data_IF_598613854779
#
_entry.id   IF_598613854779
#
_cell.length_a   1.000
_cell.length_b   1.000
_cell.length_c   1.000
_cell.angle_alpha   90.00
_cell.angle_beta   90.00
_cell.angle_gamma   90.00
#
_symmetry.space_group_name_H-M   'P 1'
#
loop_
_entity.id
_entity.type
_entity.pdbx_description
1 polymer ?
#
# COMPACT_ATOMS: atom_id res chain seq x y z
N UNK A 1 -7.21 -27.36 20.30
CA UNK A 1 -5.92 -26.73 20.96
C UNK A 1 -5.93 -25.21 21.34
N UNK A 2 -4.40 -24.68 22.13
CA UNK A 2 -4.31 -23.21 22.42
C UNK A 2 -4.25 -22.36 20.83
N UNK A 3 -5.06 -21.48 20.84
CA UNK A 3 -5.00 -20.82 20.06
C UNK A 3 -3.54 -20.09 19.84
N UNK A 4 -3.00 -20.46 18.56
CA UNK A 4 -1.51 -20.45 18.48
C UNK A 4 -1.29 -18.86 18.06
N UNK A 5 -0.37 -18.25 18.09
CA UNK A 5 0.07 -16.97 17.75
C UNK A 5 0.29 -17.45 16.19
N UNK A 6 0.35 -16.26 15.00
CA UNK A 6 -0.03 -16.48 13.57
C UNK A 6 0.91 -14.75 12.97
N UNK A 7 1.29 -15.19 11.49
CA UNK A 7 1.77 -14.13 11.05
C UNK A 7 0.69 -13.15 10.82
N UNK A 8 0.72 -11.71 11.15
CA UNK A 8 -0.35 -10.43 10.93
C UNK A 8 0.94 -9.61 9.99
N UNK A 9 0.97 -9.16 8.54
CA UNK A 9 1.24 -8.07 8.03
C UNK A 9 1.22 -6.83 8.56
N UNK A 10 2.29 -6.00 9.08
CA UNK A 10 2.35 -4.89 9.46
C UNK A 10 2.58 -3.60 8.48
N UNK A 11 2.92 -4.03 7.96
CA UNK A 11 3.54 -2.86 6.68
C UNK A 11 3.40 -3.84 5.05
N UNK A 12 3.09 -3.08 4.46
CA UNK A 12 3.24 -3.63 3.12
C UNK A 12 3.00 -2.62 1.41
N UNK A 13 3.36 -3.09 0.36
CA UNK A 13 3.43 -1.91 -0.54
C UNK A 13 3.23 -3.01 -1.89
N UNK A 14 2.26 -2.39 -3.01
CA UNK A 14 1.84 -3.28 -3.64
C UNK A 14 2.72 -3.27 -5.17
N UNK A 15 3.22 -4.77 -5.25
CA UNK A 15 4.09 -4.57 -6.55
C UNK A 15 3.93 -4.55 -7.94
N UNK A 16 4.50 -3.56 -8.35
CA UNK A 16 4.17 -2.99 -10.01
C UNK A 16 5.39 -2.94 -10.87
N UNK A 17 5.54 -3.32 -12.34
CA UNK A 17 6.70 -3.01 -13.01
C UNK A 17 7.46 -1.98 -12.80
N UNK A 18 8.75 -2.05 -12.88
CA UNK A 18 9.76 -0.66 -12.92
C UNK A 18 9.22 0.31 -14.15
N UNK A 19 9.55 1.33 -13.85
CA UNK A 19 9.13 2.41 -15.35
C UNK A 19 11.40 2.44 -15.50
N UNK A 20 11.85 2.86 -14.92
CA UNK A 20 13.19 3.70 -14.71
C UNK A 20 14.41 2.95 -13.57
N UNK A 21 15.67 3.40 -13.57
CA UNK A 21 16.16 2.94 -12.71
C UNK A 21 17.29 1.64 -12.92
N UNK A 22 18.55 1.06 -12.46
CA UNK A 22 19.10 0.29 -12.42
C UNK A 22 20.27 0.43 -11.20
N UNK A 23 20.23 -0.58 -10.73
CA UNK A 23 21.77 -0.83 -9.76
C UNK A 23 22.77 -1.39 -9.96
N UNK A 24 23.87 -1.38 -9.15
CA UNK A 24 25.02 -1.95 -9.26
C UNK A 24 26.16 -1.98 -7.82
N UNK A 25 25.94 -3.23 -7.64
CA UNK A 25 26.88 -3.44 -6.27
C UNK A 25 26.17 -2.15 -4.93
N UNK A 26 24.99 -1.99 -4.95
CA UNK A 26 24.73 -1.03 -4.07
C UNK A 26 23.88 -1.97 -2.81
N UNK A 27 23.87 -1.05 -1.73
CA UNK A 27 22.82 -1.18 -1.04
C UNK A 27 21.70 -0.30 -0.48
N UNK A 28 20.49 -0.86 -0.87
CA UNK A 28 19.46 -0.06 -0.34
C UNK A 28 18.75 -0.19 0.69
N UNK A 29 18.30 0.95 1.55
CA UNK A 29 17.71 1.17 2.36
C UNK A 29 16.74 1.56 2.57
N UNK A 30 15.77 1.01 2.80
CA UNK A 30 13.55 1.33 2.80
C UNK A 30 13.40 1.70 3.57
N UNK A 31 12.93 2.43 3.78
CA UNK A 31 11.98 2.82 5.12
C UNK A 31 10.66 3.01 5.27
N UNK A 32 9.99 2.25 6.42
CA UNK A 32 8.49 1.97 6.66
C UNK A 32 8.18 2.08 7.71
N UNK A 33 6.72 2.37 7.80
CA UNK A 33 6.21 2.89 9.81
C UNK A 33 5.23 1.30 9.56
N UNK A 34 5.63 0.52 10.74
CA UNK A 34 4.32 -0.73 11.30
C UNK A 34 3.25 0.46 11.54
N UNK A 35 2.10 -0.67 11.04
CA UNK A 35 1.47 -0.34 11.96
C UNK A 35 0.86 -1.46 13.16
N UNK A 36 1.35 -2.78 13.41
CA UNK A 36 1.02 -3.09 14.73
C UNK A 36 2.52 -3.10 15.04
N UNK A 37 3.03 -3.72 16.29
CA UNK A 37 3.85 -4.10 16.98
C UNK A 37 3.63 -6.00 17.19
N UNK A 38 4.83 -6.24 17.75
CA UNK A 38 5.40 -7.43 17.94
C UNK A 38 6.51 -7.37 18.25
N UNK A 39 7.14 -8.70 18.90
CA UNK A 39 9.10 -9.14 19.28
C UNK A 39 9.51 -10.53 18.50
N UNK A 40 8.72 -10.41 16.78
CA UNK A 40 9.45 -11.53 16.06
C UNK A 40 8.88 -10.88 14.85
N UNK A 41 9.76 -10.40 13.72
CA UNK A 41 9.31 -10.09 11.98
C UNK A 41 9.98 -11.01 11.41
N UNK A 42 9.28 -11.06 10.27
CA UNK A 42 9.94 -11.38 8.88
C UNK A 42 9.79 -10.88 7.98
N UNK A 43 10.53 -10.50 6.69
CA UNK A 43 10.52 -9.41 5.64
C UNK A 43 9.83 -10.32 4.28
N UNK A 44 9.16 -9.54 3.78
CA UNK A 44 8.82 -10.24 2.49
C UNK A 44 9.34 -9.86 1.19
N UNK A 45 10.66 -10.00 0.26
CA UNK A 45 10.99 -9.64 -0.95
C UNK A 45 10.71 -10.45 -2.11
N UNK A 46 10.28 -9.64 -2.90
CA UNK A 46 9.70 -9.65 -4.02
C UNK A 46 10.01 -9.51 -5.49
N UNK A 47 10.04 -10.91 -6.67
CA UNK A 47 10.39 -10.46 -7.72
C UNK A 47 9.26 -10.92 -8.74
N UNK A 48 8.29 -10.47 -8.10
CA UNK A 48 6.70 -11.05 -8.83
C UNK A 48 6.74 -10.18 -10.06
N UNK A 49 7.67 -9.41 -10.57
CA UNK A 49 7.77 -8.69 -12.22
C UNK A 49 8.80 -8.71 -12.69
N UNK A 50 9.97 -9.17 -11.81
CA UNK A 50 11.12 -9.24 -12.65
C UNK A 50 11.51 -10.27 -14.02
N UNK A 51 12.23 -10.44 -14.74
CA UNK A 51 12.49 -11.13 -16.04
C UNK A 51 13.47 -11.85 -15.48
N UNK A 52 14.57 -11.81 -14.66
CA UNK A 52 15.92 -12.93 -14.25
C UNK A 52 15.65 -12.99 -12.65
N UNK A 53 16.48 -14.03 -12.25
CA UNK A 53 16.74 -14.25 -10.93
C UNK A 53 17.36 -12.94 -10.45
N UNK A 54 16.64 -12.72 -9.42
CA UNK A 54 17.57 -11.79 -8.28
C UNK A 54 18.21 -11.78 -7.46
N UNK A 55 18.96 -11.43 -7.43
CA UNK A 55 20.42 -12.03 -6.62
C UNK A 55 20.44 -10.82 -5.11
N UNK A 56 20.34 -11.07 -3.51
CA UNK A 56 20.45 -10.57 -2.26
C UNK A 56 21.71 -11.11 -2.08
N UNK A 57 22.60 -10.34 -1.67
CA UNK A 57 23.78 -10.75 -1.27
C UNK A 57 24.08 -10.70 0.47
N UNK A 58 23.17 -9.77 0.88
CA UNK A 58 22.62 -9.70 2.38
C UNK A 58 21.22 -8.70 2.37
N UNK A 59 20.26 -9.00 3.36
CA UNK A 59 19.34 -8.13 4.10
C UNK A 59 19.30 -7.95 5.68
N UNK A 60 19.17 -6.99 6.29
CA UNK A 60 18.98 -6.95 7.29
C UNK A 60 17.28 -5.85 8.08
N UNK A 61 16.98 -6.24 8.95
CA UNK A 61 16.10 -5.51 9.10
C UNK A 61 16.08 -3.97 10.53
N UNK A 62 16.16 -3.04 10.96
CA UNK A 62 16.56 -2.32 12.42
C UNK A 62 15.42 -1.43 12.42
N UNK A 63 14.89 -1.00 13.77
CA UNK A 63 14.56 0.26 14.36
C UNK A 63 14.83 1.56 13.76
N UNK A 64 14.22 2.18 12.77
CA UNK A 64 15.12 3.59 12.36
C UNK A 64 15.33 4.74 13.16
N UNK A 65 15.95 5.31 13.53
CA UNK A 65 16.48 6.54 14.21
C UNK A 65 16.02 7.92 12.76
N UNK A 66 16.84 8.41 12.37
CA UNK A 66 16.66 9.45 11.41
C UNK A 66 17.64 9.41 9.82
N UNK A 67 16.58 10.35 9.35
CA UNK A 67 17.46 9.99 7.66
C UNK A 67 17.65 8.55 7.50
N UNK A 68 19.16 8.12 6.87
CA UNK A 68 19.19 6.84 6.76
C UNK A 68 20.39 5.82 8.15
N UNK A 69 19.64 6.61 9.42
CA UNK A 69 20.38 5.91 10.36
C UNK A 69 19.52 4.93 10.99
N UNK A 70 19.98 3.85 11.67
CA UNK A 70 19.13 3.07 12.67
C UNK A 70 19.88 3.18 14.03
N UNK A 71 18.53 2.63 14.96
CA UNK A 71 18.72 2.95 16.28
C UNK A 71 19.82 1.80 17.04
N UNK A 72 20.63 2.47 17.52
CA UNK A 72 22.13 1.05 18.28
C UNK A 72 21.56 0.19 18.50
N UNK A 73 22.18 -1.29 18.51
CA UNK A 73 22.03 -2.46 19.16
C UNK A 73 20.59 -2.63 18.21
N UNK A 74 19.53 -2.43 17.50
CA UNK A 74 18.51 -2.79 16.82
C UNK A 74 18.63 -3.40 15.53
N UNK A 75 19.94 -3.64 15.07
CA UNK A 75 20.19 -4.21 13.51
C UNK A 75 20.00 -6.09 13.77
N UNK A 76 19.11 -6.50 13.05
CA UNK A 76 18.98 -8.22 12.62
C UNK A 76 19.51 -8.50 11.69
N UNK A 77 20.61 -8.94 11.29
CA UNK A 77 20.29 -9.72 10.23
C UNK A 77 19.37 -10.85 9.66
N UNK A 78 18.55 -10.75 8.52
CA UNK A 78 17.74 -11.75 7.78
C UNK A 78 18.86 -12.70 7.16
N UNK A 79 18.08 -13.93 7.23
CA UNK A 79 18.42 -15.36 6.92
C UNK A 79 16.95 -15.97 5.53
N UNK A 80 17.79 -16.43 4.71
CA UNK A 80 16.22 -16.95 4.10
C UNK A 80 16.75 -18.71 3.35
N UNK A 81 15.93 -19.59 4.74
CA UNK A 81 16.49 -21.02 4.93
C UNK A 81 17.32 -21.11 5.71
N UNK A 82 18.55 -20.02 6.38
CA UNK A 82 19.10 -20.08 7.36
C UNK A 82 20.40 -19.52 6.36
N UNK A 83 20.18 -19.22 5.53
CA UNK A 83 21.45 -18.90 4.64
C UNK A 83 21.25 -17.03 4.80
N UNK A 84 22.06 -16.60 4.18
CA UNK A 84 22.47 -14.91 4.52
C UNK A 84 21.77 -14.46 3.48
N UNK A 85 22.52 -15.05 2.15
CA UNK A 85 22.35 -14.91 0.46
C UNK A 85 21.46 -15.60 0.12
N UNK A 86 20.29 -15.18 -0.77
CA UNK A 86 19.40 -15.41 -1.49
C UNK A 86 19.22 -15.42 -2.46
N UNK A 87 18.69 -15.97 -4.05
CA UNK A 87 18.49 -15.95 -5.21
C UNK A 87 17.13 -16.12 -5.16
N UNK A 88 16.31 -15.17 -5.85
CA UNK A 88 14.34 -14.64 -5.96
C UNK A 88 14.44 -15.31 -7.18
N UNK A 89 14.04 -16.29 -8.17
CA UNK A 89 13.31 -17.08 -9.22
C UNK A 89 12.22 -15.47 -9.74
N UNK A 90 11.93 -15.74 -10.99
CA UNK A 90 11.50 -14.53 -11.45
C UNK A 90 9.95 -14.98 -11.25
N UNK A 91 8.98 -14.25 -11.13
CA UNK A 91 7.34 -14.30 -10.41
C UNK A 91 7.49 -14.49 -9.30
N UNK A 92 8.40 -14.63 -8.24
CA UNK A 92 8.29 -15.32 -7.12
C UNK A 92 8.84 -14.18 -6.12
N UNK A 93 7.87 -14.61 -4.82
CA UNK A 93 8.29 -13.65 -3.48
C UNK A 93 8.74 -15.01 -2.34
N UNK A 94 9.90 -14.15 -1.95
CA UNK A 94 10.39 -14.81 -0.60
C UNK A 94 10.28 -14.66 0.96
N UNK A 95 10.33 -14.93 2.03
CA UNK A 95 10.24 -15.00 2.95
C UNK A 95 11.51 -15.38 3.83
N UNK A 96 12.19 -13.89 4.58
CA UNK A 96 12.82 -14.34 5.77
C UNK A 96 12.47 -15.20 7.04
N UNK A 97 13.37 -15.67 7.32
CA UNK A 97 13.08 -16.42 8.81
C UNK A 97 12.80 -15.22 9.46
N UNK A 98 12.19 -15.87 10.89
CA UNK A 98 12.08 -15.14 11.89
C UNK A 98 12.63 -14.38 12.44
N UNK A 99 13.12 -13.52 12.47
CA UNK A 99 13.94 -12.33 13.81
C UNK A 99 13.61 -11.89 14.81
N UNK A 100 13.86 -11.89 15.83
CA UNK A 100 13.60 -11.11 17.49
C UNK A 100 14.26 -9.90 17.61
N UNK A 101 13.29 -9.02 17.28
CA UNK A 101 13.03 -7.48 17.56
C UNK A 101 12.16 -6.69 17.80
N UNK A 102 11.99 -6.28 19.19
CA UNK A 102 11.04 -5.70 20.00
C UNK A 102 10.37 -4.66 18.97
N UNK A 103 9.41 -4.43 18.06
CA UNK A 103 8.60 -3.58 17.61
C UNK A 103 7.57 -2.51 18.46
N UNK A 104 7.34 -1.20 18.70
CA UNK A 104 6.22 -0.81 19.07
C UNK A 104 5.32 -0.74 17.88
N UNK A 105 4.20 -0.56 18.40
CA UNK A 105 3.18 -0.03 17.22
C UNK A 105 3.30 1.16 16.37
N UNK A 106 3.48 1.97 15.19
CA UNK A 106 3.41 2.90 14.43
C UNK A 106 5.26 3.11 14.60
N UNK A 107 5.94 2.62 14.91
CA UNK A 107 7.34 2.59 15.09
C UNK A 107 7.59 2.39 13.42
N UNK A 108 8.80 3.51 13.27
CA UNK A 108 9.89 3.39 12.44
C UNK A 108 10.40 2.26 12.17
N UNK A 109 10.82 1.79 11.17
CA UNK A 109 11.76 0.51 10.42
C UNK A 109 12.38 0.97 9.36
N UNK A 110 13.52 0.57 9.20
CA UNK A 110 14.45 0.56 7.99
C UNK A 110 14.87 -1.18 7.63
N UNK A 111 14.71 -1.85 6.59
CA UNK A 111 15.25 -2.59 5.46
C UNK A 111 15.85 -2.58 4.71
N UNK A 112 17.39 -2.94 4.94
CA UNK A 112 18.36 -2.61 4.04
C UNK A 112 18.48 -4.42 3.22
N UNK A 113 18.66 -4.04 1.88
CA UNK A 113 19.07 -4.85 0.88
C UNK A 113 20.42 -4.71 0.22
N UNK A 114 21.48 -5.27 0.06
CA UNK A 114 22.30 -5.16 -0.56
C UNK A 114 22.37 -6.06 -1.97
N UNK A 115 22.82 -5.73 -2.90
CA UNK A 115 22.33 -6.25 -4.46
C UNK A 115 24.07 -5.91 -4.92
N UNK A 116 24.43 -7.69 -4.99
CA UNK A 116 25.91 -7.68 -5.18
C UNK A 116 26.31 -7.50 -6.57
N UNK A 117 25.26 -7.34 -7.43
CA UNK A 117 25.71 -7.12 -9.13
C UNK A 117 24.69 -6.52 -9.58
N UNK A 118 25.09 -5.97 -10.81
CA UNK A 118 24.39 -5.48 -11.73
C UNK A 118 22.95 -5.81 -11.95
N UNK A 119 21.55 -5.08 -11.52
CA UNK A 119 20.32 -5.27 -11.96
C UNK A 119 20.01 -3.69 -12.76
N UNK A 120 20.18 -4.28 -14.48
CA UNK A 120 19.04 -3.27 -15.25
C UNK A 120 17.71 -2.62 -15.47
N UNK A 121 17.12 -2.06 -15.34
CA UNK A 121 15.82 -0.93 -15.48
C UNK A 121 15.00 -1.89 -16.04
N UNK A 122 15.06 -3.80 -16.29
CA UNK A 122 13.46 -4.41 -16.02
C UNK A 122 13.44 -5.14 -14.90
N UNK A 123 13.88 -4.58 -13.95
CA UNK A 123 13.57 -4.72 -12.75
C UNK A 123 12.34 -4.20 -12.03
N UNK A 124 11.51 -4.89 -11.07
CA UNK A 124 10.07 -4.62 -10.38
C UNK A 124 10.33 -3.13 -9.27
N UNK A 125 9.66 -2.36 -9.01
CA UNK A 125 9.42 -1.25 -7.91
C UNK A 125 8.52 -2.13 -7.35
N UNK A 126 8.09 -2.06 -6.45
CA UNK A 126 7.64 -2.07 -5.02
C UNK A 126 7.40 -0.90 -4.10
N UNK A 127 5.91 0.05 -5.19
CA UNK A 127 5.53 1.02 -5.10
C UNK A 127 6.56 2.00 -5.19
N UNK A 128 5.50 2.98 -6.47
CA UNK A 128 6.18 4.58 -6.03
C UNK A 128 5.39 5.46 -6.00
N UNK A 129 6.25 6.42 -5.92
CA UNK A 129 5.81 7.27 -4.55
C UNK A 129 5.52 7.12 -3.51
N UNK A 130 6.62 6.12 -2.81
CA UNK A 130 6.26 5.88 -1.39
C UNK A 130 6.06 6.86 -0.65
N UNK A 131 6.13 7.91 -0.44
CA UNK A 131 5.85 9.36 0.33
C UNK A 131 7.10 8.94 1.35
N UNK A 132 7.82 8.12 1.43
CA UNK A 132 8.81 8.19 2.39
C UNK A 132 9.87 8.09 1.70
N UNK A 133 11.38 9.15 2.61
CA UNK A 133 12.55 8.87 1.95
C UNK A 133 13.40 7.64 2.33
N UNK A 134 14.00 7.40 1.18
CA UNK A 134 14.68 6.15 0.99
C UNK A 134 16.30 6.24 0.20
N UNK A 135 16.94 5.72 0.86
CA UNK A 135 18.41 5.76 0.44
C UNK A 135 19.12 4.70 -0.55
N UNK A 136 19.89 4.78 -1.22
CA UNK A 136 20.76 4.27 -2.21
C UNK A 136 21.72 4.43 -2.21
N UNK A 137 23.11 3.76 -1.28
CA UNK A 137 24.37 3.75 -1.24
C UNK A 137 25.34 4.20 -2.28
N UNK A 138 26.59 3.97 -2.42
CA UNK A 138 27.50 3.89 -2.70
C UNK A 138 27.66 2.69 -3.16
N UNK A 139 28.63 2.06 -4.25
CA UNK A 139 28.95 0.60 -4.45
C UNK A 139 29.63 0.42 -3.07
N UNK A 140 29.23 -1.39 -2.58
CA UNK A 140 28.76 -1.92 -1.18
C UNK A 140 28.32 -2.40 -0.45
N UNK A 141 28.35 -3.37 0.40
CA UNK A 141 27.35 -3.72 1.32
C UNK A 141 27.41 -3.01 2.49
N UNK A 142 26.44 -2.14 2.59
CA UNK A 142 25.80 -1.22 3.85
C UNK A 142 24.96 -1.55 4.85
N UNK A 143 24.46 -2.90 4.69
CA UNK A 143 22.89 -3.02 5.60
C UNK A 143 23.31 -3.02 7.05
N UNK A 144 24.85 -3.37 7.60
CA UNK A 144 24.39 -3.43 9.08
C UNK A 144 25.33 -1.76 9.61
N UNK A 145 25.40 -1.21 8.36
CA UNK A 145 25.96 0.19 9.08
C UNK A 145 24.59 1.28 9.35
N UNK A 146 24.78 1.29 11.69
CA UNK A 146 24.14 2.22 11.96
C UNK A 146 24.16 3.80 11.10
N UNK A 147 25.04 4.28 10.12
CA UNK A 147 24.47 5.40 9.60
C UNK A 147 25.14 4.99 7.96
N UNK A 148 24.47 4.95 7.22
CA UNK A 148 24.47 3.96 5.58
C UNK A 148 24.89 5.51 4.65
N UNK A 149 25.84 4.90 4.33
CA UNK A 149 26.72 6.48 3.44
C UNK A 149 25.60 6.13 2.20
N UNK A 150 25.19 7.72 2.10
CA UNK A 150 24.45 7.95 0.77
C UNK A 150 24.84 8.49 -0.64
N UNK A 151 24.91 7.90 -1.63
CA UNK A 151 24.45 8.25 -3.12
C UNK A 151 23.98 8.82 -3.65
N UNK A 152 22.05 8.31 -3.31
CA UNK A 152 21.15 8.93 -3.68
C UNK A 152 20.19 8.98 -2.90
N UNK A 153 18.80 9.63 -2.97
CA UNK A 153 17.18 9.65 -2.49
C UNK A 153 16.23 8.92 -3.34
N UNK A 154 15.45 8.23 -2.99
CA UNK A 154 14.39 8.11 -3.93
C UNK A 154 13.33 7.71 -3.23
N UNK A 155 11.96 7.68 -3.99
CA UNK A 155 10.27 8.30 -2.92
C UNK A 155 10.27 6.67 -3.59
N UNK A 156 10.51 5.52 -4.04
CA UNK A 156 10.49 4.48 -4.65
C UNK A 156 10.80 3.17 -3.56
N UNK A 157 9.83 2.39 -3.02
CA UNK A 157 10.75 1.09 -2.53
C UNK A 157 10.58 0.00 -3.58
N UNK A 158 12.15 -0.74 -3.43
CA UNK A 158 12.50 -1.47 -4.32
C UNK A 158 13.00 -3.02 -3.74
N UNK A 159 11.77 -4.32 -4.60
CA UNK A 159 11.86 -5.47 -3.89
C UNK A 159 11.20 -5.66 -2.66
N UNK A 160 11.18 -5.04 -1.22
CA UNK A 160 10.73 -5.23 -0.36
C UNK A 160 9.05 -4.82 -0.55
N UNK A 161 8.52 -6.17 -0.47
CA UNK A 161 6.71 -6.03 -0.10
C UNK A 161 6.06 -6.38 0.76
N UNK A 162 6.70 -6.31 1.92
CA UNK A 162 6.05 -6.42 3.26
C UNK A 162 6.92 -6.86 4.41
N UNK A 163 6.42 -6.57 5.66
CA UNK A 163 7.01 -6.54 6.76
C UNK A 163 5.65 -7.45 7.91
N UNK A 164 6.08 -8.82 8.17
CA UNK A 164 5.24 -9.82 9.28
C UNK A 164 5.76 -9.31 10.75
N UNK A 165 4.94 -9.37 11.48
CA UNK A 165 5.01 -9.92 12.78
C UNK A 165 3.97 -11.17 13.30
N UNK A 166 4.77 -11.75 14.47
CA UNK A 166 4.20 -12.81 15.21
C UNK A 166 3.00 -11.95 15.98
N UNK A 167 1.54 -12.40 15.79
CA UNK A 167 0.77 -11.28 16.42
C UNK A 167 0.15 -13.11 17.53
N UNK A 168 -0.42 -12.22 18.25
CA UNK A 168 -2.26 -12.85 18.69
C UNK A 168 -2.96 -13.70 18.05
N UNK A 169 -3.29 -14.58 18.34
CA UNK A 169 -4.23 -15.55 17.49
C UNK A 169 -5.88 -14.51 17.31
N UNK A 170 -5.78 -13.59 18.16
CA UNK A 170 -7.26 -12.69 17.83
C UNK A 170 -7.02 -11.26 17.18
N UNK A 171 -5.88 -11.62 16.43
CA UNK A 171 -5.19 -10.34 15.44
C UNK A 171 -5.88 -10.16 14.32
N UNK A 172 -6.10 -9.14 13.48
CA UNK A 172 -6.57 -8.85 12.68
C UNK A 172 -5.56 -8.37 11.44
N UNK A 173 -5.67 -8.19 10.23
CA UNK A 173 -4.98 -6.97 9.07
C UNK A 173 -6.59 -6.87 8.54
N UNK A 174 -6.53 -5.01 8.21
CA UNK A 174 -7.09 -4.41 6.99
C UNK A 174 -6.23 -4.65 5.94
N UNK A 175 -6.81 -4.43 5.23
CA UNK A 175 -5.95 -4.18 3.57
C UNK A 175 -6.40 -3.38 3.00
N UNK A 176 -5.74 -1.90 2.88
CA UNK A 176 -6.43 -0.93 2.12
C UNK A 176 -5.90 -0.94 0.79
N UNK A 177 -6.87 -1.41 -0.10
CA UNK A 177 -6.69 -1.82 -2.05
C UNK A 177 -7.04 -0.76 -2.82
N UNK A 178 -6.05 0.16 -3.32
CA UNK A 178 -7.14 1.39 -3.78
C UNK A 178 -5.76 1.76 -5.26
N UNK A 179 -5.87 3.34 -5.48
CA UNK A 179 -4.71 3.66 -6.40
C UNK A 179 -3.76 4.61 -5.87
N UNK A 180 -4.04 5.83 -6.75
CA UNK A 180 -2.96 6.90 -5.55
C UNK A 180 -3.82 7.85 -4.74
N UNK A 181 -4.86 7.38 -4.39
CA UNK A 181 -5.99 8.03 -3.42
C UNK A 181 -5.77 7.68 -2.05
N UNK A 182 -4.92 6.16 -2.20
CA UNK A 182 -4.79 5.34 -1.11
C UNK A 182 -3.12 5.03 -0.67
N UNK A 183 -2.73 5.26 -2.15
CA UNK A 183 -1.19 5.17 -1.97
C UNK A 183 -0.72 5.97 -1.15
N UNK A 184 -1.57 7.41 -1.17
CA UNK A 184 -1.40 8.59 -0.47
C UNK A 184 -0.53 9.41 -1.18
N UNK A 185 -0.84 9.61 -2.51
CA UNK A 185 0.13 10.66 -3.72
C UNK A 185 -0.11 12.13 -2.82
N UNK A 186 0.75 12.96 -3.36
CA UNK A 186 1.28 14.21 -2.39
C UNK A 186 0.71 14.56 -1.29
N UNK A 187 0.46 13.47 -0.06
CA UNK A 187 0.59 14.18 0.50
C UNK A 187 2.35 14.52 1.59
N UNK A 188 2.34 14.65 2.67
CA UNK A 188 3.66 15.68 3.46
C UNK A 188 4.55 14.12 2.86
N UNK A 189 5.84 14.56 2.60
CA UNK A 189 6.77 13.12 2.79
C UNK A 189 7.37 13.09 3.40
N UNK A 190 7.53 11.87 4.41
CA UNK A 190 7.68 10.96 5.88
C UNK A 190 7.02 11.57 7.27
N UNK A 191 6.11 12.20 6.41
CA UNK A 191 5.16 12.62 7.52
C UNK A 191 3.81 11.44 8.17
N UNK A 192 3.51 10.78 7.05
CA UNK A 192 2.75 9.33 7.22
C UNK A 192 1.41 9.91 7.36
N UNK A 193 0.56 10.83 6.88
CA UNK A 193 -0.53 11.14 6.44
C UNK A 193 -1.65 10.76 5.49
N UNK A 194 -1.51 9.31 5.35
CA UNK A 194 -2.54 8.83 4.16
C UNK A 194 -3.72 8.71 4.93
N UNK A 195 -4.49 8.28 4.30
CA UNK A 195 -5.89 7.87 5.45
C UNK A 195 -5.15 6.12 6.10
N UNK A 196 -5.08 5.19 5.61
CA UNK A 196 -4.33 4.08 6.21
C UNK A 196 -3.69 4.46 7.61
N UNK A 197 -2.52 5.44 7.57
CA UNK A 197 -1.92 5.53 8.32
C UNK A 197 -3.11 6.47 9.44
N UNK A 198 -3.86 7.32 8.84
CA UNK A 198 -5.02 7.81 9.87
C UNK A 198 -5.93 6.80 10.83
N UNK A 199 -6.31 5.54 9.76
CA UNK A 199 -6.91 4.16 10.11
C UNK A 199 -6.21 3.53 11.03
N UNK A 200 -4.51 3.34 11.06
CA UNK A 200 -3.67 2.68 12.15
C UNK A 200 -3.86 3.61 13.31
N UNK A 201 -3.55 4.80 13.32
CA UNK A 201 -3.78 5.94 14.85
C UNK A 201 -5.22 5.84 15.16
N UNK A 202 -6.13 5.58 14.35
CA UNK A 202 -7.19 5.89 15.34
C UNK A 202 -7.35 4.17 16.07
N UNK A 203 -7.09 3.12 15.45
CA UNK A 203 -7.15 1.75 15.64
C UNK A 203 -6.61 1.61 17.03
N UNK A 204 -5.43 1.97 17.50
CA UNK A 204 -4.24 1.88 18.18
C UNK A 204 -5.16 2.95 19.38
N UNK A 205 -5.42 4.06 18.79
CA UNK A 205 -6.00 5.28 20.13
C UNK A 205 -7.40 4.27 20.76
N UNK A 206 -8.16 3.15 20.38
CA UNK A 206 -9.64 3.16 20.52
C UNK A 206 -9.55 2.02 21.95
N UNK A 207 -8.19 1.66 21.81
CA UNK A 207 -8.16 0.95 23.60
C UNK A 207 -8.82 -0.24 23.81
N UNK A 208 -10.01 -0.65 22.88
CA UNK A 208 -10.81 -1.63 23.03
C UNK A 208 -10.79 -2.44 21.71
N UNK A 209 -11.67 -3.52 21.64
CA UNK A 209 -11.50 -4.20 20.61
C UNK A 209 -10.08 -5.00 20.30
N UNK A 210 -10.46 -6.03 19.07
CA UNK A 210 -8.91 -7.17 18.95
C UNK A 210 -7.93 -6.24 17.94
N UNK A 211 -7.10 -6.36 18.05
CA UNK A 211 -5.66 -5.85 17.60
C UNK A 211 -5.61 -5.63 15.99
N UNK A 212 -5.67 -4.90 15.59
CA UNK A 212 -5.67 -4.56 14.14
C UNK A 212 -4.60 -3.49 13.28
N UNK A 213 -3.81 -5.14 12.14
CA UNK A 213 -2.49 -4.09 11.31
C UNK A 213 -3.74 -3.43 10.37
N UNK A 214 -2.81 -2.27 9.72
CA UNK A 214 -3.65 -1.66 8.39
C UNK A 214 -2.18 -1.57 7.26
N UNK A 215 -2.82 -2.26 6.37
CA UNK A 215 -1.83 -3.08 4.95
C UNK A 215 -2.49 -2.06 3.56
N UNK A 216 -1.38 -1.06 3.26
CA UNK A 216 -1.73 -0.40 2.46
C UNK A 216 -1.10 -1.06 0.95
N UNK A 217 -2.13 -1.39 0.33
CA UNK A 217 -2.02 -1.54 -0.85
C UNK A 217 -2.03 -0.88 -2.45
N UNK A 218 -2.48 0.26 -2.21
CA UNK A 218 -2.55 1.60 -2.90
C UNK A 218 -1.33 1.56 -3.85
N UNK A 219 -1.81 1.90 -5.10
CA UNK A 219 -1.38 1.54 -6.27
C UNK A 219 -1.89 2.85 -7.13
N UNK A 220 -0.59 3.49 -7.36
CA UNK A 220 -0.97 5.25 -8.26
C UNK A 220 -1.43 5.29 -9.46
N UNK A 221 -2.39 5.49 -9.71
CA UNK A 221 -3.28 5.21 -11.23
C UNK A 221 -3.67 3.96 -11.42
N UNK A 222 -4.11 3.45 -10.89
CA UNK A 222 -4.32 1.74 -10.64
C UNK A 222 -5.88 1.57 -10.97
N UNK A 223 -6.42 1.10 -11.73
CA UNK A 223 -7.71 0.99 -12.30
C UNK A 223 -8.41 -0.83 -11.77
N UNK A 224 -9.66 -0.67 -11.62
CA UNK A 224 -10.61 -1.86 -11.51
C UNK A 224 -10.29 -3.01 -12.53
N UNK A 225 -10.65 -2.61 -14.03
CA UNK A 225 -11.26 -3.24 -14.64
C UNK A 225 -9.72 -3.60 -16.09
N UNK A 226 -8.51 -2.55 -16.27
CA UNK A 226 -7.71 -2.92 -17.29
C UNK A 226 -6.15 -2.55 -16.46
N UNK A 227 -5.04 -3.24 -17.02
CA UNK A 227 -3.85 -3.30 -16.50
C UNK A 227 -3.08 -1.68 -17.42
N UNK A 228 -2.62 -1.16 -16.96
CA UNK A 228 -1.91 0.09 -17.18
C UNK A 228 -1.16 0.29 -16.14
N UNK A 229 -0.94 0.84 -14.98
CA UNK A 229 -0.02 0.91 -13.87
C UNK A 229 -0.49 -0.16 -12.77
N UNK A 230 0.82 -1.36 -13.31
CA UNK A 230 0.60 -2.59 -13.06
C UNK A 230 -0.74 -3.30 -13.48
N UNK A 231 -0.72 -4.17 -12.82
CA UNK A 231 -2.17 -5.25 -12.84
C UNK A 231 -3.25 -4.41 -12.33
N UNK A 232 -4.40 -4.60 -13.17
CA UNK A 232 -5.45 -4.67 -12.56
C UNK A 232 -6.19 -4.50 -11.17
N UNK A 233 -7.07 -3.78 -10.45
CA UNK A 233 -7.48 -4.27 -9.28
C UNK A 233 -8.34 -5.57 -9.09
N UNK A 234 -9.05 -5.99 -10.10
CA UNK A 234 -9.49 -7.46 -10.29
C UNK A 234 -8.07 -8.68 -10.69
N UNK A 235 -6.87 -8.25 -11.46
CA UNK A 235 -5.98 -9.25 -11.32
C UNK A 235 -5.08 -9.31 -10.11
N UNK A 236 -4.75 -8.22 -9.75
CA UNK A 236 -3.78 -8.42 -8.55
C UNK A 236 -4.64 -8.55 -7.30
N UNK A 237 -5.98 -8.68 -7.34
CA UNK A 237 -6.88 -8.88 -5.84
C UNK A 237 -6.40 -10.05 -5.21
N UNK A 238 -5.89 -11.38 -5.84
CA UNK A 238 -5.89 -12.75 -4.83
C UNK A 238 -4.00 -12.18 -4.20
N UNK A 239 -3.36 -11.85 -4.81
CA UNK A 239 -1.81 -11.52 -4.57
C UNK A 239 -1.84 -10.53 -3.72
N UNK A 240 -2.44 -9.43 -3.48
CA UNK A 240 -2.33 -7.90 -2.77
C UNK A 240 -3.49 -7.90 -1.78
N UNK A 241 -4.24 -8.56 -1.94
CA UNK A 241 -5.34 -8.88 -0.33
C UNK A 241 -5.44 -10.04 -0.49
N UNK A 242 -5.87 -11.34 -0.65
CA UNK A 242 -6.26 -12.71 0.52
C UNK A 242 -4.85 -13.26 0.43
N UNK A 243 -3.66 -13.07 -0.32
CA UNK A 243 -2.62 -13.71 0.43
C UNK A 243 -1.29 -12.97 1.68
N UNK A 244 -2.55 -11.69 1.41
CA UNK A 244 -1.86 -10.89 2.59
C UNK A 244 -1.78 -11.70 4.19
N UNK A 245 -0.87 -11.82 5.23
CA UNK A 245 -0.46 -12.54 6.37
C UNK A 245 -1.79 -12.20 7.19
N UNK A 246 -2.74 -12.55 7.57
CA UNK A 246 -3.14 -11.99 8.87
C UNK A 246 -4.72 -11.31 8.11
N UNK A 247 -4.68 -11.47 7.12
CA UNK A 247 -5.95 -10.19 6.03
C UNK A 247 -7.55 -11.09 6.65
N UNK A 248 -8.00 -9.82 7.12
CA UNK A 248 -9.42 -10.48 8.09
C UNK A 248 -10.56 -9.44 7.40
N UNK A 249 -10.20 -7.81 6.82
CA UNK A 249 -11.03 -7.28 5.92
C UNK A 249 -10.21 -6.21 4.95
N UNK A 250 -10.83 -5.86 4.01
CA UNK A 250 -10.18 -5.53 2.89
C UNK A 250 -11.30 -3.40 2.85
N UNK A 251 -10.62 -3.00 2.54
CA UNK A 251 -11.41 -1.31 2.05
C UNK A 251 -10.98 -1.19 0.67
N UNK A 252 -11.87 -1.35 -0.33
CA UNK A 252 -11.24 -1.02 -1.86
C UNK A 252 -11.93 0.38 -2.07
N UNK A 253 -10.96 1.13 -2.23
CA UNK A 253 -11.15 2.48 -3.22
C UNK A 253 -10.32 2.63 -4.33
N UNK A 254 -11.31 2.11 -5.62
CA UNK A 254 -11.13 2.02 -6.99
C UNK A 254 -11.81 2.37 -7.71
N UNK A 255 -11.97 2.70 -8.93
CA UNK A 255 -12.63 3.09 -9.88
C UNK A 255 -12.52 4.73 -10.68
N UNK A 256 -12.03 5.81 -9.91
CA UNK A 256 -11.40 6.74 -10.28
C UNK A 256 -10.73 6.98 -11.62
N UNK A 257 -9.86 6.27 -11.87
CA UNK A 257 -9.17 5.89 -12.63
C UNK A 257 -9.42 5.07 -14.20
N UNK A 258 -10.30 4.53 -14.01
CA UNK A 258 -11.55 3.91 -15.00
C UNK A 258 -12.04 5.31 -15.25
N UNK A 259 -12.64 5.54 -14.95
CA UNK A 259 -13.69 6.69 -15.09
C UNK A 259 -13.01 7.98 -15.76
N UNK A 260 -11.70 8.34 -15.03
CA UNK A 260 -10.83 9.37 -15.65
C UNK A 260 -10.00 8.92 -17.43
N UNK A 261 -10.13 8.10 -17.29
CA UNK A 261 -9.80 6.90 -18.77
C UNK A 261 -8.49 8.18 -19.29
N UNK A 262 -7.60 8.37 -18.32
CA UNK A 262 -6.49 8.77 -18.77
C UNK A 262 -5.43 8.44 -19.97
N UNK A 263 -5.60 7.47 -20.40
CA UNK A 263 -4.76 6.83 -21.78
C UNK A 263 -5.95 7.16 -22.99
N UNK A 264 -6.89 7.72 -22.93
CA UNK A 264 -7.92 8.12 -24.18
C UNK A 264 -8.07 7.01 -24.91
N UNK A 265 -8.33 5.89 -24.52
CA UNK A 265 -8.85 4.51 -24.57
C UNK A 265 -10.31 4.66 -24.75
N UNK A 266 -11.06 5.22 -25.68
CA UNK A 266 -12.44 5.07 -26.17
C UNK A 266 -13.30 3.49 -25.84
N UNK A 267 -12.22 2.44 -26.30
CA UNK A 267 -12.80 1.43 -25.80
C UNK A 267 -12.88 0.89 -24.27
N UNK A 268 -11.94 1.33 -23.63
CA UNK A 268 -12.41 1.30 -22.47
C UNK A 268 -12.57 2.19 -21.02
N UNK A 269 -13.40 3.30 -21.56
CA UNK A 269 -14.27 4.05 -20.93
C UNK A 269 -15.73 3.29 -20.21
N UNK A 270 -15.83 3.18 -18.88
CA UNK A 270 -16.14 2.07 -18.47
C UNK A 270 -17.71 2.95 -18.40
N UNK A 271 -18.78 1.84 -18.41
CA UNK A 271 -20.55 2.37 -17.77
C UNK A 271 -20.28 1.76 -16.17
N UNK A 272 -20.97 2.71 -15.64
CA UNK A 272 -21.33 2.05 -14.15
C UNK A 272 -21.55 0.66 -14.00
N UNK A 273 -22.31 0.21 -14.51
CA UNK A 273 -22.90 -1.22 -14.77
C UNK A 273 -21.15 -2.18 -14.66
N UNK A 274 -20.25 -1.94 -15.24
CA UNK A 274 -18.91 -2.62 -15.76
C UNK A 274 -18.04 -2.43 -14.18
N UNK A 275 -17.85 -0.98 -13.93
CA UNK A 275 -17.85 -0.84 -12.65
C UNK A 275 -17.99 -1.53 -11.68
N UNK A 276 -19.29 -1.98 -11.24
CA UNK A 276 -20.11 -2.37 -10.05
C UNK A 276 -19.93 -3.76 -10.42
N UNK A 277 -19.79 -4.59 -11.58
CA UNK A 277 -19.62 -5.91 -11.69
C UNK A 277 -18.38 -6.54 -11.25
N UNK A 278 -17.02 -5.65 -11.34
CA UNK A 278 -15.48 -5.53 -10.97
C UNK A 278 -15.64 -5.59 -9.60
N UNK A 279 -16.51 -4.40 -8.88
CA UNK A 279 -16.66 -4.30 -7.05
C UNK A 279 -17.08 -5.88 -6.30
N UNK A 280 -18.08 -5.92 -7.21
CA UNK A 280 -18.87 -7.59 -6.92
C UNK A 280 -18.26 -8.69 -7.34
N UNK A 281 -17.47 -8.60 -7.92
CA UNK A 281 -16.24 -9.67 -8.44
C UNK A 281 -15.52 -9.84 -7.20
N UNK A 282 -14.78 -8.90 -6.62
CA UNK A 282 -13.54 -8.61 -5.71
C UNK A 282 -14.81 -8.70 -4.17
N UNK A 283 -15.78 -8.37 -4.36
CA UNK A 283 -17.12 -9.14 -2.99
C UNK A 283 -16.90 -10.48 -2.76
N UNK A 284 -17.04 -11.30 -3.80
CA UNK A 284 -17.30 -12.61 -4.16
C UNK A 284 -16.21 -13.47 -3.74
N UNK A 285 -15.39 -12.84 -4.24
CA UNK A 285 -13.98 -13.23 -3.65
C UNK A 285 -12.99 -13.38 -2.35
N UNK A 286 -13.58 -11.89 -1.69
CA UNK A 286 -12.94 -12.20 -0.57
C UNK A 286 -14.13 -12.69 0.57
N UNK A 287 -15.62 -12.47 0.57
CA UNK A 287 -16.06 -13.51 1.05
C UNK A 287 -16.27 -14.89 0.91
N UNK A 288 -15.18 -15.76 -0.19
CA UNK A 288 -14.84 -16.95 -0.56
C UNK A 288 -13.97 -17.45 0.23
N UNK A 289 -12.98 -16.32 0.76
CA UNK A 289 -12.12 -16.41 1.28
C UNK A 289 -12.18 -16.01 2.98
N UNK A 290 -13.53 -15.95 3.17
CA UNK A 290 -13.35 -15.06 4.71
C UNK A 290 -13.22 -14.46 5.13
N UNK A 291 -12.90 -12.79 4.00
CA UNK A 291 -12.60 -11.57 4.40
C UNK A 291 -13.68 -10.87 4.35
N UNK A 292 -13.61 -9.74 4.86
CA UNK A 292 -14.71 -9.31 4.91
C UNK A 292 -14.53 -7.65 3.90
N UNK A 293 -15.26 -7.42 2.96
CA UNK A 293 -14.92 -5.88 2.23
C UNK A 293 -15.79 -4.96 2.68
N UNK A 294 -15.10 -3.81 2.73
CA UNK A 294 -16.17 -2.48 2.84
C UNK A 294 -15.69 -1.53 1.39
N UNK A 295 -16.35 -1.60 1.14
CA UNK A 295 -16.54 -0.36 -0.35
C UNK A 295 -15.96 0.59 0.23
N UNK A 296 -15.75 1.88 -0.51
CA UNK A 296 -15.66 2.84 0.01
C UNK A 296 -15.60 3.80 -1.32
N UNK A 297 -16.34 5.01 -1.25
CA UNK A 297 -17.04 5.61 -2.45
C UNK A 297 -15.97 6.64 -3.02
N UNK A 298 -16.18 6.72 -4.46
CA UNK A 298 -15.18 7.67 -5.19
C UNK A 298 -15.25 9.00 -4.66
N UNK A 299 -14.06 9.57 -4.96
CA UNK A 299 -14.12 11.25 -4.75
C UNK A 299 -14.55 12.14 -5.75
N UNK A 300 -15.28 13.47 -5.50
CA UNK A 300 -15.28 14.22 -6.57
C UNK A 300 -13.86 14.51 -6.95
N UNK A 301 -13.53 14.69 -8.51
CA UNK A 301 -12.95 15.35 -9.26
C UNK A 301 -13.10 16.00 -10.74
N UNK A 302 -14.20 16.85 -9.92
CA UNK A 302 -14.81 17.78 -10.97
C UNK A 302 -14.11 18.56 -11.86
N UNK A 303 -13.20 19.46 -10.77
CA UNK A 303 -11.90 20.49 -11.42
C UNK A 303 -10.43 20.09 -11.25
N UNK A 304 -10.54 18.80 -11.18
CA UNK A 304 -8.81 18.02 -11.98
C UNK A 304 -8.28 18.97 -12.65
N UNK A 305 -6.90 19.26 -12.75
CA UNK A 305 -6.44 20.09 -13.61
C UNK A 305 -4.86 19.17 -13.60
N UNK A 306 -4.96 17.91 -13.63
CA UNK A 306 -3.49 17.09 -14.82
C UNK A 306 -4.19 16.67 -15.75
N UNK A 307 -5.52 16.86 -16.42
CA UNK A 307 -5.89 16.24 -17.58
C UNK A 307 -7.22 17.07 -17.72
N UNK A 308 -6.71 17.72 -19.22
CA UNK A 308 -7.86 18.90 -19.10
C UNK A 308 -9.52 17.76 -19.64
N UNK A 309 -9.22 17.12 -20.04
CA UNK A 309 -10.64 15.73 -20.16
C UNK A 309 -11.13 14.88 -19.49
N UNK A 310 -10.28 15.05 -17.84
CA UNK A 310 -10.27 14.10 -17.18
C UNK A 310 -12.12 13.88 -16.86
N UNK A 311 -12.92 14.78 -16.31
CA UNK A 311 -14.30 15.05 -15.98
C UNK A 311 -14.98 15.54 -17.04
N UNK A 312 -16.26 14.72 -16.97
CA UNK A 312 -17.12 15.53 -17.99
C UNK A 312 -18.43 14.79 -17.38
N UNK A 313 -19.92 15.24 -17.68
CA UNK A 313 -21.21 15.03 -17.13
C UNK A 313 -21.97 13.94 -17.16
N UNK A 314 -21.09 13.32 -18.08
CA UNK A 314 -21.46 10.96 -18.27
C UNK A 314 -20.55 10.67 -17.21
N UNK A 315 -18.88 11.35 -16.55
CA UNK A 315 -18.20 10.48 -15.97
C UNK A 315 -18.69 10.56 -14.88
N UNK A 316 -19.34 11.93 -14.27
CA UNK A 316 -20.29 12.33 -13.12
C UNK A 316 -21.43 11.53 -12.83
N UNK A 317 -21.63 11.36 -14.15
CA UNK A 317 -23.38 10.66 -13.71
C UNK A 317 -22.66 8.98 -13.52
N UNK A 318 -21.55 8.51 -14.13
CA UNK A 318 -20.96 7.28 -13.84
C UNK A 318 -20.46 6.95 -12.26
N UNK A 319 -20.17 8.29 -11.86
CA UNK A 319 -19.25 8.51 -10.46
C UNK A 319 -20.27 8.06 -9.71
N UNK A 320 -21.61 9.10 -9.74
CA UNK A 320 -22.67 9.10 -8.72
C UNK A 320 -23.56 7.91 -8.79
N UNK A 321 -23.67 6.93 -9.88
CA UNK A 321 -24.59 5.92 -9.56
C UNK A 321 -23.30 4.65 -9.10
N UNK A 322 -22.32 4.83 -9.82
CA UNK A 322 -21.58 3.49 -8.85
C UNK A 322 -21.45 4.00 -7.27
N UNK A 323 -21.18 5.39 -6.75
CA UNK A 323 -21.50 5.50 -5.01
C UNK A 323 -23.02 5.59 -4.61
N UNK A 324 -23.51 5.09 -5.43
CA UNK A 324 -25.37 5.24 -4.67
C UNK A 324 -25.11 3.71 -4.70
N UNK A 325 -24.28 2.76 -5.70
CA UNK A 325 -24.70 0.89 -5.92
C UNK A 325 -23.65 0.86 -4.19
N UNK A 326 -22.46 1.46 -4.21
CA UNK A 326 -21.56 1.23 -3.30
C UNK A 326 -22.44 1.84 -1.64
N UNK A 327 -23.14 2.47 -1.37
CA UNK A 327 -23.85 2.96 -0.12
C UNK A 327 -24.90 2.20 0.33
N UNK A 328 -25.54 0.84 -0.68
CA UNK A 328 -26.81 0.28 -0.43
C UNK A 328 -26.66 -1.01 -0.88
N UNK A 329 -25.22 -1.37 -1.45
CA UNK A 329 -24.73 -2.72 -1.90
C UNK A 329 -24.92 -3.71 -0.42
N UNK A 330 -25.97 -4.88 -1.25
CA UNK A 330 -25.88 -5.86 -0.10
C UNK A 330 -24.79 -6.86 -0.31
N UNK A 331 -24.01 -6.73 -0.53
CA UNK A 331 -22.67 -7.36 -1.36
C UNK A 331 -21.18 -6.47 -0.69
N UNK A 332 -21.35 -5.98 -0.17
CA UNK A 332 -20.79 -5.08 0.79
C UNK A 332 -20.97 -5.44 2.08
N UNK A 333 -19.92 -5.58 2.94
CA UNK A 333 -20.10 -5.73 4.51
C UNK A 333 -20.29 -4.07 5.34
N UNK A 334 -19.61 -2.97 4.47
CA UNK A 334 -20.05 -1.81 4.79
C UNK A 334 -19.68 -0.49 3.82
N UNK A 335 -19.78 0.49 4.38
CA UNK A 335 -18.98 1.44 3.50
C UNK A 335 -17.91 2.65 3.92
N UNK A 336 -17.29 3.31 3.90
CA UNK A 336 -16.31 4.22 3.56
C UNK A 336 -17.03 5.25 2.82
N UNK A 337 -17.67 6.42 3.19
CA UNK A 337 -18.04 7.31 2.41
C UNK A 337 -17.40 8.33 2.37
N UNK A 338 -16.41 8.81 1.45
CA UNK A 338 -14.98 9.67 1.24
C UNK A 338 -15.58 10.20 0.33
N UNK A 339 -16.44 10.37 -0.41
CA UNK A 339 -17.41 11.15 -1.14
C UNK A 339 -17.81 12.17 -0.20
N UNK A 340 -18.71 11.84 0.52
CA UNK A 340 -19.27 12.46 1.23
C UNK A 340 -18.44 13.11 2.60
N UNK A 341 -17.11 12.81 3.09
CA UNK A 341 -16.27 13.41 3.82
C UNK A 341 -15.62 14.56 3.27
N UNK A 342 -15.46 14.39 1.55
CA UNK A 342 -14.09 15.47 1.48
C UNK A 342 -15.22 16.42 0.19
N UNK A 343 -16.44 16.34 -0.19
CA UNK A 343 -16.84 16.64 -1.35
C UNK A 343 -17.14 18.01 -0.63
N UNK A 344 -17.38 19.16 -1.72
CA UNK A 344 -18.06 20.74 -1.43
C UNK A 344 -19.35 20.46 -1.25
N UNK A 345 -20.08 20.83 0.04
CA UNK A 345 -21.54 20.81 -0.21
C UNK A 345 -22.52 22.15 -1.26
N UNK A 346 -21.38 23.13 -1.45
CA UNK A 346 -21.67 24.11 -2.46
C UNK A 346 -21.40 23.29 -3.86
N UNK A 347 -20.58 23.01 -4.14
CA UNK A 347 -20.00 22.39 -5.29
C UNK A 347 -19.53 20.97 -5.57
N UNK A 348 -20.92 20.57 -5.67
CA UNK A 348 -20.75 18.61 -4.96
C UNK A 348 -19.76 17.92 -6.15
N UNK A 349 -19.66 18.36 -7.28
CA UNK A 349 -18.65 17.74 -8.06
C UNK A 349 -16.92 17.78 -7.61
N UNK A 350 -16.90 18.78 -6.99
CA UNK A 350 -15.60 19.38 -6.28
C UNK A 350 -15.08 18.67 -5.06
N UNK A 351 -13.97 18.58 -4.67
CA UNK A 351 -13.59 18.44 -2.96
C UNK A 351 -13.66 19.80 -2.55
N UNK A 352 -13.90 20.04 -1.12
CA UNK A 352 -13.91 21.17 -0.44
C UNK A 352 -12.34 21.64 -0.40
N UNK A 353 -12.45 22.93 -0.75
CA UNK A 353 -11.12 22.98 -0.84
C UNK A 353 -9.77 23.34 -0.04
N UNK A 354 -10.24 23.13 1.34
CA UNK A 354 -9.57 22.95 2.52
C UNK A 354 -8.86 21.21 2.30
N UNK A 355 -9.46 20.30 1.72
CA UNK A 355 -9.06 19.08 1.36
C UNK A 355 -8.50 18.46 0.50
N UNK A 356 -8.24 19.65 -0.28
CA UNK A 356 -7.61 19.58 -1.89
C UNK A 356 -6.15 19.86 -1.66
N UNK A 357 -5.26 19.33 -2.29
CA UNK A 357 -3.61 19.85 -2.44
C UNK A 357 -3.53 20.51 -3.55
N UNK A 358 -4.44 21.41 -4.22
CA UNK A 358 -4.64 22.38 -5.23
C UNK A 358 -5.03 21.88 -6.58
N UNK A 359 -4.88 20.16 -6.68
CA UNK A 359 -4.94 19.74 -8.20
C UNK A 359 -6.51 19.04 -8.61
N UNK A 360 -7.75 19.12 -7.42
CA UNK A 360 -8.75 19.30 -7.85
C UNK A 360 -8.86 17.24 -7.90
N UNK A 361 -8.30 16.44 -7.30
CA UNK A 361 -8.07 14.81 -7.60
C UNK A 361 -7.39 14.48 -6.55
N UNK A 362 -6.09 14.73 -5.88
CA UNK A 362 -5.65 14.42 -4.89
C UNK A 362 -6.13 15.07 -3.24
N UNK A 363 -6.30 14.35 -2.36
CA UNK A 363 -6.40 15.08 -1.18
C UNK A 363 -4.93 16.12 -0.50
N UNK A 364 -5.09 16.74 0.33
CA UNK A 364 -4.00 17.30 1.24
C UNK A 364 -4.23 16.58 2.74
N UNK A 365 -3.17 16.29 3.25
CA UNK A 365 -3.13 15.88 4.11
C UNK A 365 -4.23 15.89 5.32
N UNK A 366 -5.14 17.17 5.96
CA UNK A 366 -6.37 16.97 6.07
C UNK A 366 -7.29 16.66 5.02
N UNK A 367 -7.09 16.20 4.61
CA UNK A 367 -7.93 15.52 3.69
C UNK A 367 -8.00 13.98 3.33
N UNK A 368 -7.01 13.50 3.31
CA UNK A 368 -6.19 12.34 4.32
C UNK A 368 -7.06 11.84 5.41
N UNK A 369 -6.71 12.88 6.15
CA UNK A 369 -6.85 12.66 7.59
C UNK A 369 -8.71 12.62 7.91
N UNK A 370 -8.97 13.15 6.88
CA UNK A 370 -10.70 13.05 6.79
C UNK A 370 -11.46 11.86 6.37
N UNK A 371 -10.36 11.29 5.34
CA UNK A 371 -10.76 10.02 4.63
C UNK A 371 -10.79 9.20 5.70
N UNK A 372 -9.67 8.35 6.46
CA UNK A 372 -9.40 7.81 7.26
C UNK A 372 -10.59 8.16 8.70
N UNK A 373 -11.11 9.34 9.20
CA UNK A 373 -11.76 9.76 10.28
C UNK A 373 -13.27 9.35 9.96
N UNK A 374 -13.81 9.07 8.73
CA UNK A 374 -14.80 8.77 8.06
C UNK A 374 -14.88 7.34 8.14
N UNK A 375 -14.30 6.24 8.35
CA UNK A 375 -14.12 4.94 8.57
C UNK A 375 -14.68 4.50 9.57
N UNK A 376 -15.77 4.02 10.22
CA UNK A 376 -15.89 3.32 11.70
C UNK A 376 -15.06 1.86 12.10
N UNK A 377 -14.75 2.66 13.31
CA UNK A 377 -14.04 1.51 14.39
C UNK A 377 -15.06 0.21 14.25
N UNK A 378 -16.09 0.44 14.58
CA UNK A 378 -16.66 -0.46 14.86
C UNK A 378 -16.80 -1.99 13.97
N UNK A 379 -16.67 -1.40 12.64
CA UNK A 379 -16.54 -2.36 11.66
C UNK A 379 -15.38 -3.63 12.09
N UNK A 380 -14.42 -3.17 12.86
CA UNK A 380 -13.39 -3.96 13.27
C UNK A 380 -13.34 -4.56 14.31
N UNK A 381 -14.22 -4.83 14.82
CA UNK A 381 -14.75 -5.22 16.66
C UNK A 381 -14.87 -7.21 16.81
#
# INVERSE_FOLDING_TARGET
MPDSAHWVGTWTTAPAPAETGAFNNQTLRMTMRASLGGNQLRVRVSNAYGRRPLEIGGAHIALRDAGAAIVAGSDRKLAFGGAAAATIAAGAVLFSDPVALDLAPLADLAVSLYLPGEIPNDFQITGRYARQTNYISPPGDFCAAKVMPIASLTSDWFFVCGVDVLASPDTGGIIALGDSLTDGNISTIDAFCRWPDQLARRLLARHRGRPMAVMNQGLGGNRILYDIRGDSGLRRFDRDVLSQPGVTHVIVMLGTNDLRNRWKKPEEEPTAAQVIAGLQQMAVRAHSAGVKIVGATLTPFGNETYMADAWNPRREEVRLAVNAWIREAAALDAVADFDKALRDPEHPTQMLPAYDCGDGLHPSDLGYTKMGDAIDLALFE
#
